data_IF_306532283592
#
_entry.id   IF_306532283592
#
_cell.length_a   1.000
_cell.length_b   1.000
_cell.length_c   1.000
_cell.angle_alpha   90.00
_cell.angle_beta   90.00
_cell.angle_gamma   90.00
#
_symmetry.space_group_name_H-M   'P 1'
#
loop_
_entity.id
_entity.type
_entity.pdbx_description
1 polymer ?
#
# COMPACT_ATOMS: atom_id res chain seq x y z
N UNK A 1 -20.23 32.31 -19.48
CA UNK A 1 -19.50 33.44 -18.55
C UNK A 1 -18.72 31.78 -18.33
N UNK A 2 -17.40 31.96 -18.25
CA UNK A 2 -16.28 30.89 -18.40
C UNK A 2 -16.94 29.40 -17.36
N UNK A 3 -17.36 29.30 -16.44
CA UNK A 3 -17.94 28.75 -15.54
C UNK A 3 -18.58 27.17 -16.40
N UNK A 4 -19.31 27.46 -17.71
CA UNK A 4 -19.69 26.51 -18.60
C UNK A 4 -18.78 25.74 -18.99
N UNK A 5 -17.51 25.86 -19.34
CA UNK A 5 -16.62 26.11 -20.15
C UNK A 5 -15.40 24.71 -19.44
N UNK A 6 -15.58 24.92 -18.49
CA UNK A 6 -15.14 23.71 -17.19
C UNK A 6 -15.50 23.29 -16.50
N UNK A 7 -15.27 21.77 -16.02
CA UNK A 7 -16.18 20.76 -15.02
C UNK A 7 -15.07 20.38 -14.89
N UNK A 8 -15.11 19.58 -13.34
CA UNK A 8 -14.20 18.65 -12.70
C UNK A 8 -14.58 17.45 -12.78
N UNK A 9 -14.21 16.75 -13.84
CA UNK A 9 -13.73 15.36 -14.01
C UNK A 9 -14.69 14.54 -12.57
N UNK A 10 -15.38 13.63 -13.39
CA UNK A 10 -15.76 12.53 -12.08
C UNK A 10 -15.00 11.93 -11.42
N UNK A 11 -14.63 12.01 -10.07
CA UNK A 11 -13.78 10.88 -9.72
C UNK A 11 -12.73 11.58 -9.33
N UNK A 12 -12.62 12.92 -9.50
CA UNK A 12 -11.41 13.86 -9.60
C UNK A 12 -11.37 13.85 -7.83
N UNK A 13 -10.51 13.29 -6.85
CA UNK A 13 -10.20 13.73 -5.79
C UNK A 13 -9.02 14.41 -5.47
N UNK A 14 -9.13 15.65 -4.62
CA UNK A 14 -8.20 16.64 -4.12
C UNK A 14 -7.52 15.54 -2.73
N UNK A 15 -7.48 14.88 -2.66
CA UNK A 15 -6.26 13.88 -1.43
C UNK A 15 -6.52 12.45 -2.14
N UNK A 16 -5.27 12.01 -1.55
CA UNK A 16 -5.09 10.79 -1.88
C UNK A 16 -4.73 9.94 -0.42
N UNK A 17 -5.10 9.52 0.32
CA UNK A 17 -4.85 8.38 1.68
C UNK A 17 -4.33 6.78 0.88
N UNK A 18 -3.15 6.89 1.09
CA UNK A 18 -2.51 5.72 0.62
C UNK A 18 -2.90 4.35 1.22
N UNK A 19 -3.32 4.30 2.91
CA UNK A 19 -3.83 3.33 3.36
C UNK A 19 -5.17 2.83 3.37
N UNK A 20 -5.98 3.73 2.60
CA UNK A 20 -7.44 3.48 2.04
C UNK A 20 -7.18 3.15 0.49
N UNK A 21 -6.53 4.05 -0.20
CA UNK A 21 -7.32 4.34 -1.66
C UNK A 21 -6.01 3.04 -2.57
N UNK A 22 -5.11 2.09 -1.93
CA UNK A 22 -4.79 1.03 -2.30
C UNK A 22 -5.24 -0.13 -3.05
N UNK A 23 -6.57 -0.33 -2.86
CA UNK A 23 -7.84 -0.98 -3.01
C UNK A 23 -8.66 -0.43 -3.68
N UNK A 24 -8.77 1.17 -3.97
CA UNK A 24 -9.55 1.84 -5.23
C UNK A 24 -8.87 2.33 -6.48
N UNK A 25 -9.27 1.20 -7.36
CA UNK A 25 -8.42 1.22 -8.82
C UNK A 25 -9.45 3.06 -9.45
N UNK A 26 -10.08 3.23 -9.19
CA UNK A 26 -10.58 4.29 -9.80
C UNK A 26 -9.78 5.59 -9.54
N UNK A 27 -8.86 5.37 -8.62
CA UNK A 27 -7.80 7.12 -8.21
C UNK A 27 -6.52 6.56 -9.20
N UNK A 28 -6.54 5.59 -9.40
CA UNK A 28 -5.40 5.67 -10.90
C UNK A 28 -5.71 5.63 -12.37
N UNK A 29 -6.90 5.56 -12.38
CA UNK A 29 -7.02 6.44 -13.61
C UNK A 29 -7.63 7.72 -14.05
N UNK A 30 -7.50 8.74 -12.54
CA UNK A 30 -7.15 9.89 -13.01
C UNK A 30 -5.71 10.46 -12.94
N UNK A 31 -4.93 9.32 -12.47
CA UNK A 31 -3.18 9.98 -12.64
C UNK A 31 -2.84 10.79 -13.89
N UNK A 32 -2.47 11.97 -13.52
CA UNK A 32 -1.71 12.52 -14.60
C UNK A 32 -0.34 12.44 -14.10
N UNK A 33 0.14 11.11 -15.25
CA UNK A 33 2.00 11.16 -15.28
C UNK A 33 2.85 12.50 -15.64
N UNK A 34 3.93 12.59 -15.18
CA UNK A 34 4.93 13.72 -14.81
C UNK A 34 5.75 12.70 -15.00
N UNK A 35 7.09 13.84 -15.88
CA UNK A 35 8.45 13.09 -16.01
C UNK A 35 9.01 12.79 -15.05
N UNK A 36 8.95 13.45 -13.88
CA UNK A 36 9.44 12.93 -12.04
C UNK A 36 9.05 11.96 -11.99
N UNK A 37 7.37 11.70 -11.85
CA UNK A 37 6.74 10.16 -11.80
C UNK A 37 7.55 9.64 -12.40
N UNK A 38 7.63 9.56 -13.69
CA UNK A 38 7.94 8.30 -14.58
C UNK A 38 9.72 7.96 -14.22
N UNK A 39 10.27 8.93 -14.11
CA UNK A 39 11.67 8.64 -13.64
C UNK A 39 11.85 8.20 -12.58
N UNK A 40 11.01 8.18 -11.43
CA UNK A 40 10.88 7.98 -9.99
C UNK A 40 10.46 6.41 -10.22
N UNK A 41 9.47 6.03 -11.05
CA UNK A 41 9.46 4.93 -11.10
C UNK A 41 10.20 4.14 -11.89
N UNK A 42 10.40 4.07 -12.98
CA UNK A 42 11.91 3.62 -13.39
C UNK A 42 12.51 3.16 -12.63
N UNK A 43 13.59 4.27 -11.42
CA UNK A 43 13.97 4.01 -10.67
C UNK A 43 13.83 3.17 -9.30
N UNK A 44 12.48 2.85 -8.99
CA UNK A 44 12.17 1.68 -8.05
C UNK A 44 11.90 0.54 -8.72
N UNK A 45 11.56 0.70 -10.07
CA UNK A 45 11.68 -0.94 -10.41
C UNK A 45 13.04 -1.15 -11.06
N UNK A 46 14.08 -0.92 -10.84
CA UNK A 46 15.56 -0.62 -11.39
C UNK A 46 16.06 -1.19 -9.93
N UNK A 47 15.35 -0.47 -8.46
CA UNK A 47 15.68 -0.94 -7.44
C UNK A 47 14.83 -2.57 -6.73
N UNK A 48 14.11 -2.85 -7.44
CA UNK A 48 13.68 -4.55 -7.12
C UNK A 48 14.33 -4.96 -7.12
N UNK A 49 15.75 -5.38 -7.93
CA UNK A 49 16.61 -5.88 -8.41
C UNK A 49 17.24 -6.51 -7.24
N UNK A 50 17.63 -7.88 -6.65
CA UNK A 50 18.09 -8.46 -5.31
C UNK A 50 19.71 -7.63 -5.26
N UNK A 51 20.06 -7.19 -6.23
CA UNK A 51 21.42 -6.71 -6.16
C UNK A 51 22.06 -5.40 -5.76
N UNK A 52 20.25 -4.07 -5.77
CA UNK A 52 20.36 -2.83 -5.50
C UNK A 52 20.96 -2.59 -4.31
N UNK A 53 21.36 -1.89 -4.31
CA UNK A 53 21.80 -1.36 -3.01
C UNK A 53 20.98 0.25 -2.11
N UNK A 54 20.36 0.74 -3.42
CA UNK A 54 19.38 2.10 -3.52
C UNK A 54 18.05 1.49 -3.07
N UNK A 55 17.86 1.62 -1.73
CA UNK A 55 16.22 0.95 -1.95
C UNK A 55 15.47 1.92 -1.57
N UNK A 56 16.34 2.85 -0.59
CA UNK A 56 15.49 3.60 0.01
C UNK A 56 15.15 5.24 -0.32
N UNK A 57 13.74 5.91 -0.57
CA UNK A 57 13.50 7.08 -1.04
C UNK A 57 12.67 7.89 0.00
N UNK A 58 12.76 8.88 -0.09
CA UNK A 58 12.21 10.10 0.41
C UNK A 58 11.93 10.94 -0.42
N UNK A 59 10.87 11.26 -0.71
CA UNK A 59 10.08 12.49 -1.20
C UNK A 59 9.27 13.35 -0.44
N UNK A 60 10.08 14.50 -1.29
CA UNK A 60 9.52 15.92 -0.68
C UNK A 60 9.34 16.88 -1.91
N UNK A 61 8.00 17.71 -0.91
CA UNK A 61 7.41 18.42 -2.22
C UNK A 61 6.74 18.95 -1.19
N UNK A 62 6.18 20.07 -1.52
CA UNK A 62 4.86 21.25 -1.65
C UNK A 62 3.73 20.26 -1.06
N UNK A 63 2.66 20.77 0.15
CA UNK A 63 1.70 19.77 -0.23
C UNK A 63 0.74 19.93 -1.65
N UNK A 64 -0.39 19.23 -1.51
CA UNK A 64 -0.76 19.23 -2.75
C UNK A 64 -0.16 18.91 -4.20
N UNK A 65 0.70 19.00 -4.39
CA UNK A 65 1.70 18.50 -5.66
C UNK A 65 1.68 17.14 -5.58
N UNK A 66 0.88 16.28 -5.48
CA UNK A 66 0.33 15.00 -5.92
C UNK A 66 1.29 13.66 -5.82
N UNK A 67 2.52 14.10 -4.48
CA UNK A 67 3.45 12.95 -4.22
C UNK A 67 2.38 11.66 -3.46
N UNK A 68 1.19 11.74 -2.68
CA UNK A 68 0.83 10.63 -2.54
C UNK A 68 0.04 9.84 -3.79
N UNK A 69 -0.62 10.85 -4.63
CA UNK A 69 -1.22 10.05 -6.09
C UNK A 69 0.19 9.21 -6.77
N UNK A 70 1.54 9.46 -7.15
CA UNK A 70 2.68 8.89 -7.07
C UNK A 70 2.84 7.93 -6.34
N UNK A 71 2.63 8.25 -4.82
CA UNK A 71 3.28 6.64 -4.55
C UNK A 71 2.11 5.80 -4.70
N UNK A 72 0.70 6.09 -4.51
CA UNK A 72 -0.18 5.33 -5.19
C UNK A 72 -0.16 4.67 -6.41
N UNK A 73 0.53 5.40 -6.99
CA UNK A 73 0.65 4.72 -8.79
C UNK A 73 1.81 3.88 -9.00
N UNK A 74 2.60 3.62 -8.27
CA UNK A 74 4.05 3.08 -8.09
C UNK A 74 3.71 1.93 -7.40
N UNK A 75 3.30 2.04 -5.76
CA UNK A 75 2.63 0.73 -4.92
C UNK A 75 1.76 -0.51 -6.04
N UNK A 76 0.91 0.62 -6.71
CA UNK A 76 0.06 -0.66 -7.18
C UNK A 76 0.40 -1.19 -8.46
N UNK A 77 1.36 -0.31 -9.22
CA UNK A 77 2.01 -0.96 -10.64
C UNK A 77 3.25 -2.35 -9.37
N UNK A 78 3.77 -1.69 -8.76
CA UNK A 78 4.70 -2.56 -8.02
C UNK A 78 3.73 -4.41 -7.27
N UNK A 79 2.28 -4.34 -6.85
CA UNK A 79 1.55 -5.31 -7.05
C UNK A 79 1.16 -5.70 -7.99
N UNK A 80 1.41 -5.59 -9.31
CA UNK A 80 0.98 -5.98 -10.50
C UNK A 80 -0.36 -5.84 -10.66
N UNK A 81 -1.07 -4.67 -10.61
CA UNK A 81 -2.46 -4.34 -11.44
C UNK A 81 -2.44 -4.21 -12.36
N UNK A 82 -3.54 -4.50 -12.81
CA UNK A 82 -4.36 -4.35 -14.38
C UNK A 82 -3.43 -3.40 -14.92
N UNK A 83 -2.90 -3.75 -15.81
CA UNK A 83 -1.90 -2.39 -16.70
C UNK A 83 -2.69 -1.61 -17.40
N UNK A 84 -4.26 -2.52 -17.47
CA UNK A 84 -5.15 -1.06 -18.33
C UNK A 84 -5.76 -0.20 -17.52
N UNK A 85 -5.44 -0.21 -16.19
CA UNK A 85 -5.33 1.13 -14.80
C UNK A 85 -4.63 2.58 -15.23
N UNK A 86 -3.41 1.90 -15.90
CA UNK A 86 -2.16 3.08 -16.19
C UNK A 86 -2.74 3.60 -17.51
N UNK A 87 -3.55 3.73 -18.08
CA UNK A 87 -3.99 3.96 -19.37
C UNK A 87 -3.03 5.42 -19.97
N UNK A 88 -3.07 6.02 -18.69
CA UNK A 88 -2.50 7.73 -18.92
C UNK A 88 -0.73 7.57 -19.03
N UNK A 89 -0.05 6.46 -18.66
CA UNK A 89 0.98 5.89 -18.57
C UNK A 89 1.24 5.33 -20.27
N UNK A 90 0.33 4.87 -20.87
CA UNK A 90 0.78 3.48 -21.89
C UNK A 90 1.44 4.46 -22.45
N UNK A 91 0.94 5.38 -23.13
CA UNK A 91 1.46 6.21 -24.57
C UNK A 91 2.67 7.02 -23.97
N UNK A 92 3.08 7.24 -22.97
CA UNK A 92 4.34 8.21 -22.55
C UNK A 92 5.78 6.78 -22.57
N UNK A 93 5.37 5.54 -22.54
CA UNK A 93 6.07 4.57 -22.77
C UNK A 93 6.79 3.84 -23.87
N UNK A 94 6.29 4.35 -25.19
CA UNK A 94 6.60 4.48 -26.51
C UNK A 94 7.73 5.60 -26.70
N UNK A 95 7.67 6.89 -26.03
CA UNK A 95 8.84 7.81 -25.72
C UNK A 95 9.97 7.85 -25.16
N UNK A 96 9.82 6.41 -23.78
CA UNK A 96 10.59 5.83 -23.30
C UNK A 96 10.82 4.52 -23.15
N UNK A 97 11.66 4.00 -24.24
CA UNK A 97 11.71 2.84 -24.30
C UNK A 97 12.15 1.69 -23.14
N UNK A 98 12.73 2.42 -22.20
CA UNK A 98 13.73 1.84 -21.20
C UNK A 98 12.74 1.96 -19.90
N UNK A 99 11.90 2.60 -20.07
CA UNK A 99 11.14 2.33 -18.66
C UNK A 99 9.90 1.31 -19.32
N UNK A 100 9.00 1.24 -20.57
CA UNK A 100 8.47 0.05 -21.26
C UNK A 100 9.35 -0.91 -20.92
N UNK A 101 10.83 -1.41 -21.32
CA UNK A 101 11.50 -2.40 -20.73
C UNK A 101 11.19 -3.08 -19.48
N UNK A 102 11.84 -1.90 -18.18
CA UNK A 102 11.29 -2.57 -16.93
C UNK A 102 10.57 -2.54 -16.64
N UNK A 103 9.13 -1.87 -17.11
CA UNK A 103 7.58 -2.72 -16.35
C UNK A 103 7.61 -3.93 -16.91
N UNK A 104 7.69 -3.92 -18.82
CA UNK A 104 7.36 -5.69 -18.73
C UNK A 104 8.27 -6.53 -18.06
N UNK A 105 9.46 -6.56 -17.96
CA UNK A 105 10.20 -7.18 -17.15
C UNK A 105 9.54 -7.44 -15.46
N UNK A 106 9.10 -6.37 -15.38
CA UNK A 106 8.86 -6.43 -13.82
C UNK A 106 7.48 -7.23 -14.39
N UNK A 107 6.36 -7.28 -14.68
CA UNK A 107 5.34 -7.79 -14.87
C UNK A 107 5.58 -9.07 -15.58
N UNK A 108 6.73 -9.59 -16.26
CA UNK A 108 6.58 -11.03 -16.52
C UNK A 108 7.30 -11.95 -15.78
N UNK A 109 8.07 -11.20 -14.17
CA UNK A 109 8.52 -11.83 -13.49
C UNK A 109 7.53 -12.57 -12.83
N UNK A 110 8.06 -13.31 -12.06
CA UNK A 110 7.31 -14.34 -11.06
C UNK A 110 7.17 -13.58 -9.56
N UNK A 111 8.14 -12.29 -9.37
CA UNK A 111 8.23 -11.72 -8.61
C UNK A 111 6.83 -10.84 -8.06
N UNK A 112 6.17 -10.64 -6.97
CA UNK A 112 5.25 -9.54 -6.55
C UNK A 112 5.92 -9.22 -5.41
N UNK A 113 5.91 -7.55 -5.63
CA UNK A 113 6.02 -6.73 -4.06
C UNK A 113 4.19 -6.79 -3.32
N UNK A 114 4.54 -6.95 -1.94
CA UNK A 114 3.43 -6.37 -1.48
C UNK A 114 3.34 -5.64 -0.93
N UNK A 115 3.44 -4.07 -0.65
CA UNK A 115 3.62 -2.77 0.03
C UNK A 115 2.80 -3.11 1.77
N UNK A 116 3.72 -2.58 2.12
CA UNK A 116 3.35 -2.79 3.88
C UNK A 116 3.62 -0.96 4.16
N UNK A 117 2.25 -0.62 4.36
CA UNK A 117 1.73 0.45 4.62
C UNK A 117 1.68 1.10 6.30
N UNK A 118 2.36 2.00 6.88
CA UNK A 118 2.91 2.46 7.89
C UNK A 118 2.26 3.32 7.90
N UNK A 119 1.54 3.95 8.91
CA UNK A 119 0.46 5.27 8.95
C UNK A 119 1.47 5.73 10.32
N UNK A 120 1.61 7.40 10.79
CA UNK A 120 1.59 7.83 11.84
C UNK A 120 0.48 7.31 12.92
N UNK A 121 1.08 6.96 13.75
CA UNK A 121 0.60 6.32 15.34
C UNK A 121 1.28 6.47 16.51
N UNK A 122 0.34 6.47 17.53
CA UNK A 122 1.23 6.97 19.06
C UNK A 122 1.65 5.89 19.16
N UNK A 123 2.36 4.38 18.63
CA UNK A 123 2.95 3.62 18.84
C UNK A 123 4.45 3.51 18.00
N UNK A 124 5.26 3.24 19.02
CA UNK A 124 6.73 2.58 18.77
C UNK A 124 6.64 2.15 16.99
N UNK A 125 7.83 2.40 16.15
CA UNK A 125 8.08 1.81 15.15
C UNK A 125 7.91 0.52 14.47
N UNK A 126 8.45 0.02 15.60
CA UNK A 126 8.64 -1.90 15.48
C UNK A 126 7.33 -2.09 15.63
N UNK A 127 6.19 -1.72 16.29
CA UNK A 127 5.39 -1.92 16.67
C UNK A 127 4.06 -1.85 15.58
N UNK A 128 4.38 -0.29 14.81
CA UNK A 128 3.49 0.01 13.65
C UNK A 128 4.01 -0.96 12.50
N UNK A 129 5.55 -1.15 13.01
CA UNK A 129 5.97 -2.13 11.14
C UNK A 129 5.24 -3.42 11.41
N UNK A 130 4.98 -4.15 12.56
CA UNK A 130 4.10 -5.27 12.52
C UNK A 130 2.89 -5.43 12.52
N UNK A 131 2.17 -4.57 13.05
CA UNK A 131 0.74 -4.35 12.76
C UNK A 131 0.60 -4.14 11.24
N UNK A 132 1.22 -3.46 10.78
CA UNK A 132 0.70 -2.84 9.30
C UNK A 132 1.48 -4.37 8.37
N UNK A 133 2.52 -5.19 8.60
CA UNK A 133 2.98 -6.02 7.45
C UNK A 133 1.91 -7.37 8.06
N UNK A 134 1.18 -7.41 9.11
CA UNK A 134 0.19 -8.28 9.40
C UNK A 134 -0.90 -7.85 8.84
N UNK A 135 -1.44 -7.19 8.98
CA UNK A 135 -2.58 -6.55 7.86
C UNK A 135 -2.29 -6.80 6.39
N UNK A 136 -0.94 -6.52 6.06
CA UNK A 136 -0.57 -7.11 4.92
C UNK A 136 -0.79 -8.30 3.98
N UNK A 137 -0.33 -9.19 5.65
CA UNK A 137 -0.67 -10.88 4.99
C UNK A 137 -2.22 -11.06 5.42
N UNK A 138 -2.69 -10.39 6.14
CA UNK A 138 -4.42 -10.80 6.35
C UNK A 138 -5.19 -10.83 5.09
N UNK A 139 -5.08 -9.69 4.67
CA UNK A 139 -5.17 -9.22 3.32
C UNK A 139 -4.73 -10.09 1.86
N UNK A 140 -4.05 -10.42 1.99
CA UNK A 140 -3.39 -11.45 0.72
C UNK A 140 -3.28 -13.11 1.65
N UNK A 141 -3.92 -13.47 2.35
CA UNK A 141 -4.11 -14.69 2.82
C UNK A 141 -3.10 -15.40 3.23
N UNK A 142 -1.77 -14.84 3.67
CA UNK A 142 -0.27 -14.78 3.94
C UNK A 142 -0.12 -14.83 4.75
N UNK A 143 -1.01 -14.87 6.12
CA UNK A 143 -0.49 -15.36 7.26
C UNK A 143 -0.10 -16.08 8.05
N UNK A 144 0.58 -17.28 7.56
CA UNK A 144 0.85 -18.71 8.04
C UNK A 144 2.61 -18.51 7.89
N UNK A 145 3.12 -17.33 6.50
CA UNK A 145 4.24 -17.10 6.49
C UNK A 145 4.84 -16.05 8.21
N UNK A 146 4.31 -15.80 8.59
CA UNK A 146 3.81 -14.80 9.76
C UNK A 146 5.40 -15.88 10.58
N UNK A 147 6.42 -14.99 11.17
CA UNK A 147 7.16 -15.50 12.23
C UNK A 147 6.35 -16.01 13.65
N UNK A 148 6.46 -17.11 14.34
CA UNK A 148 6.21 -17.49 15.22
C UNK A 148 6.36 -16.08 16.45
N UNK A 149 5.46 -14.90 16.11
CA UNK A 149 5.49 -14.18 17.78
C UNK A 149 4.48 -14.49 18.53
N UNK A 150 5.35 -13.56 19.53
CA UNK A 150 4.50 -13.61 21.31
C UNK A 150 2.56 -12.99 21.09
N UNK A 151 2.40 -12.58 19.72
CA UNK A 151 1.06 -12.53 19.48
C UNK A 151 0.25 -13.78 18.50
N UNK A 152 0.98 -14.63 17.85
CA UNK A 152 0.51 -15.20 17.62
C UNK A 152 0.35 -16.43 18.24
N UNK A 153 1.12 -16.68 19.67
CA UNK A 153 1.19 -17.60 20.73
C UNK A 153 0.14 -16.60 21.24
N UNK A 154 0.02 -15.73 21.68
CA UNK A 154 -1.29 -15.07 22.11
C UNK A 154 -2.35 -15.37 21.47
N UNK A 155 -2.88 -15.15 19.77
CA UNK A 155 -4.13 -15.33 19.73
C UNK A 155 -4.10 -17.15 19.55
N UNK A 156 -3.44 -18.09 19.45
CA UNK A 156 -3.63 -19.93 19.50
C UNK A 156 -4.08 -19.74 20.97
N UNK A 157 -3.84 -18.88 21.80
CA UNK A 157 -3.82 -19.31 23.32
C UNK A 157 -5.38 -18.47 23.38
N UNK A 158 -5.62 -17.87 23.06
CA UNK A 158 -7.04 -17.21 23.28
C UNK A 158 -7.79 -18.01 22.45
N UNK A 159 -7.66 -18.40 21.24
CA UNK A 159 -8.68 -18.96 20.28
C UNK A 159 -8.87 -20.78 20.95
N UNK A 160 -7.79 -21.19 21.76
CA UNK A 160 -7.93 -22.45 22.83
C UNK A 160 -8.76 -22.33 23.63
N UNK A 161 -8.83 -20.83 24.18
CA UNK A 161 -9.80 -20.38 25.45
C UNK A 161 -11.03 -20.39 25.10
N UNK A 162 -11.53 -20.07 24.08
CA UNK A 162 -12.55 -19.75 23.56
C UNK A 162 -13.65 -21.38 23.08
N UNK A 163 -12.62 -22.22 23.12
CA UNK A 163 -13.36 -23.33 23.05
C UNK A 163 -13.28 -24.56 23.80
N UNK A 164 -11.87 -24.47 24.71
CA UNK A 164 -11.78 -25.34 25.88
C UNK A 164 -12.51 -24.81 27.04
N UNK A 165 -12.28 -23.36 27.27
CA UNK A 165 -12.78 -22.68 28.29
C UNK A 165 -13.67 -21.28 28.25
N UNK A 166 -15.08 -21.21 27.90
CA UNK A 166 -15.50 -20.74 27.55
C UNK A 166 -15.65 -19.44 28.76
N UNK A 167 -16.05 -20.08 29.98
CA UNK A 167 -16.28 -19.19 30.69
C UNK A 167 -15.32 -18.10 30.83
N UNK A 168 -13.94 -18.79 30.77
CA UNK A 168 -12.28 -17.69 30.89
C UNK A 168 -12.23 -16.94 29.79
N UNK A 169 -12.33 -16.99 28.88
CA UNK A 169 -12.49 -16.21 27.79
C UNK A 169 -13.55 -15.17 27.84
N UNK A 170 -14.85 -15.30 28.47
CA UNK A 170 -16.02 -14.15 28.44
C UNK A 170 -15.21 -13.52 29.34
N UNK A 171 -15.05 -13.87 30.31
CA UNK A 171 -14.40 -13.23 31.25
C UNK A 171 -13.14 -12.12 31.04
N UNK A 172 -12.92 -12.44 30.08
CA UNK A 172 -11.55 -11.40 29.64
C UNK A 172 -11.98 -10.68 28.28
N UNK A 173 -12.78 -10.96 27.63
CA UNK A 173 -13.93 -10.15 26.81
C UNK A 173 -14.98 -9.31 27.29
N UNK A 174 -15.22 -9.21 28.63
CA UNK A 174 -15.83 -8.30 29.51
C UNK A 174 -15.13 -7.53 30.35
N UNK A 175 -13.97 -7.92 30.58
CA UNK A 175 -12.60 -7.24 30.88
C UNK A 175 -11.81 -6.31 30.27
N UNK A 176 -11.56 -6.49 29.28
CA UNK A 176 -11.06 -5.40 27.87
C UNK A 176 -12.33 -4.53 27.46
N UNK A 177 -13.70 -4.81 27.42
CA UNK A 177 -14.61 -3.95 26.87
C UNK A 177 -14.72 -3.18 27.92
N UNK A 178 -14.84 -3.62 29.58
CA UNK A 178 -15.15 -2.29 30.04
C UNK A 178 -14.06 -1.11 30.12
N UNK A 179 -14.55 0.48 29.84
CA UNK A 179 -13.58 1.73 29.34
C UNK A 179 -13.33 1.98 30.53
N UNK A 180 -11.61 1.90 30.19
CA UNK A 180 -10.77 2.38 31.42
C UNK A 180 -11.15 3.79 32.08
N UNK A 181 -12.00 3.66 33.19
CA UNK A 181 -12.32 5.02 34.04
C UNK A 181 -11.21 5.65 34.02
N UNK A 182 -10.98 6.66 33.67
CA UNK A 182 -9.76 8.01 33.81
C UNK A 182 -9.93 8.78 34.62
#
# INVERSE_FOLDING_TARGET
AMSNMISVASGFQYSVNIGYDLNNDDKLKNFIPTKSALSLLEDILLSTNTNSTNRARVLIGAYGKGKSHIVLMILSMLMKKDISLFEKILPLLEENPRLNQCIQNYYDSENKILPVVITGSNTSLPQAFLLALQRTLAENDMLDIMPETNYKAAVAVIKRWKEEVPTTFEQLQAAISEPVAG
#
